data_IF_559053992939
#
_entry.id   IF_559053992939
#
_cell.length_a   1.000
_cell.length_b   1.000
_cell.length_c   1.000
_cell.angle_alpha   90.00
_cell.angle_beta   90.00
_cell.angle_gamma   90.00
#
_symmetry.space_group_name_H-M   'P 1'
#
loop_
_entity.id
_entity.type
_entity.pdbx_description
1 polymer ?
#
# COMPACT_ATOMS: atom_id res chain seq x y z
N UNK A 1 -64.86 3.85 29.70
CA UNK A 1 -63.34 4.63 29.70
C UNK A 1 -62.99 3.04 28.79
N UNK A 2 -62.72 3.82 26.95
CA UNK A 2 -62.56 2.83 26.13
C UNK A 2 -60.69 2.68 26.07
N UNK A 3 -60.09 1.55 25.03
CA UNK A 3 -59.19 0.72 24.60
C UNK A 3 -58.78 2.21 23.79
N UNK A 4 -59.63 3.30 23.46
CA UNK A 4 -59.16 4.54 22.54
C UNK A 4 -58.03 5.54 23.32
N UNK A 5 -57.55 5.43 24.58
CA UNK A 5 -56.11 6.46 25.23
C UNK A 5 -54.87 5.01 25.32
N UNK A 6 -55.01 4.05 25.38
CA UNK A 6 -53.31 3.79 25.04
C UNK A 6 -53.17 3.01 23.67
N UNK A 7 -53.48 4.06 22.51
CA UNK A 7 -53.23 4.01 21.30
C UNK A 7 -52.04 4.90 21.09
N UNK A 8 -51.61 5.76 21.81
CA UNK A 8 -50.76 6.94 22.07
C UNK A 8 -49.07 7.04 22.42
N UNK A 9 -48.91 5.90 23.03
CA UNK A 9 -47.93 5.60 23.86
C UNK A 9 -47.02 4.65 23.15
N UNK A 10 -47.48 3.98 23.14
CA UNK A 10 -46.69 2.32 22.24
C UNK A 10 -46.51 2.88 20.77
N UNK A 11 -47.22 3.26 20.26
CA UNK A 11 -46.84 3.27 18.34
C UNK A 11 -46.12 4.40 18.38
N UNK A 12 -46.19 5.24 18.84
CA UNK A 12 -45.25 6.57 18.56
C UNK A 12 -43.76 6.57 18.70
N UNK A 13 -42.81 5.39 19.52
CA UNK A 13 -41.56 5.19 19.86
C UNK A 13 -41.04 3.93 19.37
N UNK A 14 -41.72 3.55 18.08
CA UNK A 14 -40.91 2.43 17.25
C UNK A 14 -40.27 3.45 16.11
N UNK A 15 -39.57 4.24 16.71
CA UNK A 15 -38.27 4.34 15.88
C UNK A 15 -37.74 3.41 15.96
N UNK A 16 -36.76 3.10 14.55
CA UNK A 16 -35.82 2.03 14.48
C UNK A 16 -36.67 0.73 13.88
N UNK A 17 -36.66 -0.19 12.74
CA UNK A 17 -35.38 -0.28 11.88
C UNK A 17 -35.93 -0.18 10.63
N UNK A 18 -35.72 0.88 9.98
CA UNK A 18 -35.58 0.31 8.01
C UNK A 18 -34.20 -0.50 8.23
N UNK A 19 -34.02 -2.12 8.27
CA UNK A 19 -33.53 -2.24 7.55
C UNK A 19 -32.44 -1.52 6.40
N UNK A 20 -31.25 -0.53 7.19
CA UNK A 20 -30.23 -0.19 6.11
C UNK A 20 -30.19 -1.10 4.86
N UNK A 21 -31.09 -1.34 3.91
CA UNK A 21 -30.47 -2.47 3.07
C UNK A 21 -29.58 -1.74 2.41
N UNK A 22 -27.95 -1.56 2.96
CA UNK A 22 -26.67 -1.12 2.29
C UNK A 22 -26.48 -2.45 1.29
N UNK A 23 -26.97 -1.82 0.66
CA UNK A 23 -26.97 -2.22 -0.99
C UNK A 23 -25.22 -1.97 -0.91
N UNK A 24 -24.33 -3.19 -0.71
CA UNK A 24 -23.09 -3.17 -0.97
C UNK A 24 -23.02 -2.05 -3.21
N UNK A 25 -22.99 -1.27 -3.24
CA UNK A 25 -22.61 -0.37 -4.45
C UNK A 25 -21.45 -0.79 -4.62
N UNK A 26 -21.39 -1.92 -5.52
CA UNK A 26 -19.52 -2.62 -5.67
C UNK A 26 -18.94 -1.46 -6.64
N UNK A 27 -18.58 -0.19 -5.71
CA UNK A 27 -18.10 0.96 -6.97
C UNK A 27 -16.13 0.18 -7.41
N UNK A 28 -16.91 -0.43 -8.65
CA UNK A 28 -15.65 -0.73 -9.32
C UNK A 28 -16.00 0.23 -10.17
N UNK A 29 -14.95 1.23 -10.67
CA UNK A 29 -14.84 1.70 -11.99
C UNK A 29 -14.42 0.99 -13.34
N UNK A 30 -15.61 0.79 -14.41
CA UNK A 30 -15.49 0.14 -15.52
C UNK A 30 -14.78 0.60 -16.15
N UNK A 31 -13.48 0.38 -16.89
CA UNK A 31 -12.77 0.78 -17.64
C UNK A 31 -13.02 0.11 -18.99
N UNK A 32 -13.14 0.52 -20.33
CA UNK A 32 -13.06 -0.34 -21.49
C UNK A 32 -11.78 0.70 -22.42
N UNK A 33 -11.22 -0.25 -22.39
CA UNK A 33 -9.92 -0.45 -23.69
C UNK A 33 -10.00 -1.34 -24.87
N UNK A 34 -9.91 -0.82 -26.33
CA UNK A 34 -10.00 -1.74 -27.12
C UNK A 34 -11.66 -2.21 -26.70
N UNK A 35 -12.31 -2.35 -26.80
CA UNK A 35 -13.78 -3.02 -26.58
C UNK A 35 -13.78 -4.12 -25.65
N UNK A 36 -13.04 -4.23 -24.71
CA UNK A 36 -12.60 -5.06 -23.44
C UNK A 36 -12.54 -4.17 -22.14
N UNK A 37 -14.03 -4.49 -21.30
CA UNK A 37 -14.53 -3.85 -20.24
C UNK A 37 -13.59 -4.66 -18.91
N UNK A 38 -12.62 -3.66 -18.23
CA UNK A 38 -12.43 -4.18 -17.15
C UNK A 38 -13.13 -3.55 -15.80
N UNK A 39 -13.36 -4.74 -14.45
CA UNK A 39 -13.33 -4.08 -13.74
C UNK A 39 -12.19 -3.36 -13.02
N UNK A 40 -12.15 -1.73 -12.58
CA UNK A 40 -11.19 -1.67 -12.04
C UNK A 40 -10.93 -1.07 -10.73
N UNK A 41 -10.15 -0.89 -10.10
CA UNK A 41 -10.20 -0.04 -9.02
C UNK A 41 -9.12 0.82 -8.78
N UNK A 42 -9.02 2.25 -8.11
CA UNK A 42 -8.46 3.07 -8.06
C UNK A 42 -7.47 3.15 -6.70
N UNK A 43 -6.41 3.01 -6.67
CA UNK A 43 -5.67 2.15 -5.63
C UNK A 43 -5.43 4.03 -4.83
N UNK A 44 -4.97 5.08 -5.05
CA UNK A 44 -4.56 6.55 -4.91
C UNK A 44 -6.05 6.90 -4.66
N UNK A 45 -6.44 7.28 -3.16
CA UNK A 45 -7.43 8.05 -3.35
C UNK A 45 -7.89 9.00 -4.01
N UNK A 46 -9.38 9.41 -4.76
CA UNK A 46 -9.41 10.96 -5.02
C UNK A 46 -10.33 11.05 -4.20
N UNK A 47 -10.88 11.07 -3.52
CA UNK A 47 -11.75 11.01 -2.79
C UNK A 47 -11.12 12.42 -1.58
N UNK A 48 -11.67 13.70 -1.14
CA UNK A 48 -11.18 14.80 -0.34
C UNK A 48 -10.65 14.54 1.36
N UNK A 49 -11.70 13.15 1.24
CA UNK A 49 -11.01 12.79 2.77
C UNK A 49 -9.67 11.95 3.39
N UNK A 50 -8.74 11.88 2.08
CA UNK A 50 -7.54 11.27 2.01
C UNK A 50 -6.72 12.73 1.79
N UNK A 51 -7.08 14.08 1.27
CA UNK A 51 -6.16 14.70 1.14
C UNK A 51 -5.52 15.34 2.17
N UNK A 52 -3.92 15.29 2.70
CA UNK A 52 -3.19 15.87 2.80
C UNK A 52 -2.59 14.58 4.15
N UNK A 53 -3.69 13.21 3.81
CA UNK A 53 -3.15 12.10 4.73
C UNK A 53 -1.59 11.83 4.55
N UNK A 54 -0.45 11.55 5.50
CA UNK A 54 0.99 11.15 5.51
C UNK A 54 0.99 10.20 6.40
N UNK A 55 2.24 9.68 5.26
CA UNK A 55 3.12 8.83 6.29
C UNK A 55 4.86 9.47 6.34
N UNK A 56 5.06 9.06 7.36
CA UNK A 56 6.36 9.86 7.48
C UNK A 56 7.13 8.88 8.41
N UNK A 57 8.30 8.86 8.45
CA UNK A 57 9.95 8.41 8.90
C UNK A 57 10.61 9.28 9.07
N UNK A 58 11.89 9.27 9.95
CA UNK A 58 12.53 10.26 10.06
C UNK A 58 13.98 9.89 10.61
N UNK A 59 15.20 10.63 11.11
CA UNK A 59 16.17 9.74 12.02
C UNK A 59 16.72 10.90 12.43
N UNK A 60 17.19 10.57 13.78
CA UNK A 60 17.99 11.85 14.46
C UNK A 60 19.26 10.58 15.17
N UNK A 61 20.31 10.54 14.92
CA UNK A 61 21.09 9.52 15.44
C UNK A 61 20.82 8.32 15.67
N UNK A 62 20.13 7.67 16.74
CA UNK A 62 20.02 6.74 16.71
C UNK A 62 18.28 6.49 17.03
N UNK A 63 17.72 7.71 17.17
CA UNK A 63 16.30 7.84 17.47
C UNK A 63 15.51 8.03 15.81
N UNK A 64 14.94 6.95 15.72
CA UNK A 64 14.94 6.63 14.10
C UNK A 64 12.79 5.78 14.45
N UNK A 65 12.21 6.65 13.14
CA UNK A 65 11.09 6.06 12.66
C UNK A 65 10.66 5.28 11.58
N UNK A 66 11.22 4.06 10.95
CA UNK A 66 11.75 3.78 10.13
C UNK A 66 10.53 3.23 9.37
N UNK A 67 8.85 3.05 9.91
CA UNK A 67 7.96 2.54 9.16
C UNK A 67 6.73 3.46 9.89
N UNK A 68 5.92 3.88 9.28
CA UNK A 68 4.37 4.68 9.75
C UNK A 68 3.21 4.18 8.35
N UNK A 69 2.73 2.86 8.53
CA UNK A 69 2.09 2.16 7.84
C UNK A 69 0.46 2.93 8.20
N UNK A 70 -0.11 3.58 6.44
CA UNK A 70 -0.92 4.29 6.74
C UNK A 70 -1.80 4.13 6.10
N UNK A 71 -3.54 3.79 6.54
CA UNK A 71 -4.68 3.47 5.39
C UNK A 71 -5.19 4.82 4.52
N UNK A 72 -5.19 4.55 2.65
CA UNK A 72 -5.66 5.16 2.44
C UNK A 72 -6.60 4.76 0.91
N UNK A 73 -8.03 4.02 2.22
CA UNK A 73 -8.82 3.81 1.37
C UNK A 73 -8.65 2.57 1.04
N UNK A 74 -8.37 2.10 -0.37
CA UNK A 74 -8.84 0.60 -0.29
C UNK A 74 -7.05 0.21 -1.07
N UNK A 75 -5.85 0.95 0.04
CA UNK A 75 -4.23 0.35 0.43
C UNK A 75 -3.81 1.24 1.08
N UNK A 76 -2.41 0.96 1.58
CA UNK A 76 -2.23 1.75 2.13
C UNK A 76 -0.71 2.47 1.91
N UNK A 77 0.07 3.13 2.40
CA UNK A 77 1.18 3.72 2.13
C UNK A 77 1.98 3.67 3.04
N UNK A 78 3.69 3.35 3.20
CA UNK A 78 4.31 2.92 4.07
C UNK A 78 5.84 3.78 3.40
N UNK A 79 6.31 4.25 4.70
CA UNK A 79 7.79 5.10 4.18
C UNK A 79 8.61 4.18 4.13
N UNK A 80 8.89 2.44 4.68
CA UNK A 80 9.78 1.73 5.04
C UNK A 80 10.63 1.76 4.62
N UNK A 81 11.49 2.32 5.55
CA UNK A 81 13.13 2.76 5.47
C UNK A 81 13.61 1.90 6.15
N UNK A 82 13.70 0.37 5.94
CA UNK A 82 13.83 -0.59 6.21
C UNK A 82 15.29 -0.85 6.11
N UNK A 83 16.22 -0.24 5.63
CA UNK A 83 17.90 -0.61 5.28
C UNK A 83 18.21 -0.10 6.22
N UNK A 84 18.12 0.33 7.28
CA UNK A 84 18.37 1.10 8.46
C UNK A 84 18.13 0.17 9.86
N UNK A 85 17.26 -0.75 9.88
CA UNK A 85 17.03 -1.62 11.07
C UNK A 85 17.74 -2.27 11.61
N UNK A 86 18.64 -2.67 11.27
CA UNK A 86 19.91 -3.17 12.20
C UNK A 86 20.63 -2.39 12.60
N UNK A 87 20.97 -0.97 11.98
CA UNK A 87 21.75 -0.45 12.28
C UNK A 87 21.58 0.70 13.40
N UNK A 88 20.34 1.49 13.36
CA UNK A 88 19.90 2.47 14.05
C UNK A 88 19.85 2.22 15.76
N UNK A 89 19.99 0.47 16.16
CA UNK A 89 20.08 0.55 17.53
C UNK A 89 21.51 0.60 18.24
N UNK A 90 22.40 0.55 17.15
CA UNK A 90 23.97 0.29 17.49
C UNK A 90 24.77 1.26 17.53
N UNK A 91 24.51 2.20 16.07
CA UNK A 91 25.50 3.08 16.07
C UNK A 91 24.89 4.40 15.51
N UNK A 92 24.92 5.83 15.38
CA UNK A 92 24.31 6.73 14.69
C UNK A 92 24.63 6.98 13.29
N UNK A 93 23.36 6.58 12.53
CA UNK A 93 22.98 6.29 11.56
C UNK A 93 23.42 7.55 10.38
N UNK A 94 23.35 8.60 11.38
CA UNK A 94 23.07 10.34 10.67
C UNK A 94 21.46 10.93 11.09
N UNK A 95 21.48 11.33 9.67
CA UNK A 95 20.11 12.49 9.79
C UNK A 95 19.46 12.10 8.72
N UNK A 96 18.00 11.91 8.55
CA UNK A 96 17.27 12.18 7.68
C UNK A 96 15.69 12.47 7.80
N UNK A 97 14.87 12.45 7.01
CA UNK A 97 13.32 12.64 6.99
C UNK A 97 12.65 12.20 5.59
N UNK A 98 11.77 11.13 5.58
CA UNK A 98 10.42 11.01 4.57
C UNK A 98 9.22 11.15 4.91
N UNK A 99 8.47 11.97 4.27
CA UNK A 99 7.46 12.28 3.78
C UNK A 99 6.92 11.81 2.65
N UNK A 100 5.67 10.94 2.67
CA UNK A 100 4.51 10.51 1.41
C UNK A 100 3.31 11.13 1.97
N UNK A 101 3.09 12.49 1.11
CA UNK A 101 1.58 12.68 0.99
C UNK A 101 0.60 12.52 -0.04
N UNK A 102 -0.20 12.41 0.44
CA UNK A 102 -2.08 12.62 -0.43
C UNK A 102 -2.00 14.09 -0.71
N UNK A 103 -1.75 14.34 -2.12
CA UNK A 103 -2.53 15.86 -2.64
C UNK A 103 -3.84 16.12 -3.00
N UNK A 104 -4.15 17.49 -3.17
CA UNK A 104 -5.55 17.35 -3.17
C UNK A 104 -5.66 17.52 -4.56
N UNK A 105 -4.99 16.98 -5.54
CA UNK A 105 -5.13 16.50 -6.63
C UNK A 105 -4.94 15.09 -6.69
N UNK A 106 -5.21 14.37 -5.86
CA UNK A 106 -5.03 12.84 -5.88
C UNK A 106 -4.13 12.18 -6.08
N UNK A 107 -2.85 12.94 -5.86
CA UNK A 107 -1.54 12.03 -6.34
C UNK A 107 -0.86 12.22 -4.95
N UNK A 108 0.04 10.81 -4.92
CA UNK A 108 0.67 10.63 -4.04
C UNK A 108 2.44 11.38 -4.61
N UNK A 109 2.73 12.71 -3.20
CA UNK A 109 3.81 13.14 -3.50
C UNK A 109 5.09 12.40 -2.37
N UNK A 110 6.04 11.97 -2.85
CA UNK A 110 7.12 11.66 -2.09
C UNK A 110 8.66 12.20 -2.22
N UNK A 111 8.92 12.92 -0.76
CA UNK A 111 10.15 13.49 -0.72
C UNK A 111 10.73 12.31 0.35
N UNK A 112 11.90 12.37 0.15
CA UNK A 112 13.06 11.77 0.91
C UNK A 112 14.62 11.71 0.73
N UNK A 113 14.97 12.78 1.97
CA UNK A 113 16.22 13.15 2.27
C UNK A 113 17.35 12.88 3.10
N UNK A 114 18.45 12.26 2.80
CA UNK A 114 18.98 11.60 4.06
C UNK A 114 20.38 11.73 3.79
N UNK A 115 21.24 12.44 5.04
CA UNK A 115 22.52 12.23 5.22
C UNK A 115 23.46 10.86 5.99
N UNK A 116 23.29 10.19 5.87
CA UNK A 116 24.19 9.04 6.06
C UNK A 116 25.29 8.82 6.68
N UNK A 117 26.18 7.96 8.15
CA UNK A 117 26.86 7.74 8.23
C UNK A 117 27.27 6.67 8.42
N UNK A 118 26.30 6.06 7.96
CA UNK A 118 26.43 4.40 8.04
C UNK A 118 25.64 3.92 6.39
N UNK A 119 26.27 3.02 6.05
CA UNK A 119 25.77 2.00 4.71
C UNK A 119 24.70 1.33 4.92
N UNK A 120 23.61 1.71 4.00
CA UNK A 120 22.17 1.18 4.34
C UNK A 120 22.60 -0.71 4.18
N UNK A 121 21.64 -1.31 5.13
CA UNK A 121 21.25 -2.77 4.85
C UNK A 121 21.29 -3.13 3.38
N UNK A 122 21.61 -4.45 2.54
CA UNK A 122 21.44 -4.35 1.45
C UNK A 122 21.91 -3.66 0.30
N UNK A 123 22.62 -2.68 0.85
CA UNK A 123 22.73 -1.22 -0.52
C UNK A 123 21.15 -0.66 -0.65
N UNK A 124 20.20 -0.66 -0.19
CA UNK A 124 19.08 -0.69 -0.01
C UNK A 124 18.67 0.37 1.09
N UNK A 125 18.16 2.26 0.87
CA UNK A 125 18.29 2.43 1.84
C UNK A 125 16.62 2.06 2.40
N UNK A 126 15.69 2.21 1.64
CA UNK A 126 14.09 1.91 1.59
C UNK A 126 13.27 1.84 0.49
N UNK A 127 12.08 1.48 0.31
CA UNK A 127 11.21 0.84 -0.35
C UNK A 127 9.89 1.80 -0.10
N UNK A 128 9.80 3.26 -0.42
CA UNK A 128 8.67 3.82 -0.16
C UNK A 128 7.62 3.28 -1.04
N UNK A 129 6.80 3.13 -0.37
CA UNK A 129 5.77 2.04 -0.95
C UNK A 129 4.09 1.94 -1.11
N UNK A 130 3.24 1.95 -1.71
CA UNK A 130 1.88 1.74 -1.38
C UNK A 130 0.95 0.07 -1.76
N UNK A 131 1.04 0.01 -1.22
CA UNK A 131 0.36 -1.43 -0.35
C UNK A 131 -1.15 -1.56 -0.63
N UNK A 132 -1.90 -2.65 -1.70
CA UNK A 132 -2.66 -3.57 -1.66
C UNK A 132 -2.56 -5.08 -1.70
N UNK A 133 -3.43 -4.88 -0.71
CA UNK A 133 -3.21 -6.67 0.52
C UNK A 133 -2.47 -6.61 1.15
N UNK A 134 -1.92 -7.76 1.45
CA UNK A 134 -1.26 -7.88 2.19
C UNK A 134 0.94 -7.90 1.77
N UNK A 135 1.56 -7.37 2.92
CA UNK A 135 2.81 -6.60 3.12
C UNK A 135 3.24 -8.28 4.32
N UNK A 136 4.00 -8.92 3.31
CA UNK A 136 5.03 -10.11 4.70
C UNK A 136 5.66 -10.16 5.47
N UNK A 137 5.46 -9.11 6.56
CA UNK A 137 6.10 -8.62 6.90
C UNK A 137 6.02 -8.22 8.18
N UNK A 138 5.05 -8.99 8.75
CA UNK A 138 3.99 -8.67 9.82
C UNK A 138 3.27 -7.87 9.71
N UNK A 139 3.12 -7.14 8.98
CA UNK A 139 2.02 -5.83 8.69
C UNK A 139 0.84 -6.48 8.55
N UNK A 140 -0.48 -5.60 9.19
CA UNK A 140 -2.06 -5.82 8.81
C UNK A 140 -2.33 -5.56 7.89
N UNK A 141 -3.00 -6.77 6.70
CA UNK A 141 -3.29 -6.82 5.60
C UNK A 141 -4.43 -5.04 5.22
N UNK A 142 -4.22 -4.48 4.10
CA UNK A 142 -5.73 -3.51 3.71
C UNK A 142 -5.80 -4.76 2.20
N UNK A 143 -7.27 -5.42 2.91
CA UNK A 143 -7.43 -6.23 1.58
C UNK A 143 -9.07 -5.12 1.38
N UNK A 144 -9.51 -5.57 -0.24
CA UNK A 144 -10.27 -5.37 -0.21
C UNK A 144 -11.28 -6.62 -1.56
N UNK A 145 -11.29 -7.22 -0.59
CA UNK A 145 -12.24 -8.90 -1.30
C UNK A 145 -13.15 -8.42 -2.34
N UNK A 146 -13.74 -7.45 -2.10
CA UNK A 146 -15.11 -7.09 -3.17
C UNK A 146 -14.22 -6.60 -4.21
N UNK A 147 -13.02 -6.37 -4.70
CA UNK A 147 -12.06 -6.40 -6.20
C UNK A 147 -11.26 -7.84 -6.49
N UNK A 148 -9.95 -7.62 -5.56
CA UNK A 148 -9.36 -8.98 -5.42
C UNK A 148 -8.87 -9.33 -4.26
N UNK A 149 -9.39 -10.40 -3.69
CA UNK A 149 -8.83 -11.47 -2.50
C UNK A 149 -7.80 -11.87 -2.39
N UNK A 150 -6.37 -10.93 -1.76
CA UNK A 150 -5.03 -11.27 -1.55
C UNK A 150 -5.07 -11.86 0.11
N UNK A 151 -4.91 -13.18 0.47
CA UNK A 151 -3.77 -14.11 -0.94
C UNK A 151 -4.37 -14.61 -1.56
N UNK A 152 -3.96 -15.04 -3.15
CA UNK A 152 -4.98 -15.41 -3.81
C UNK A 152 -3.92 -16.86 -4.37
N UNK A 153 -4.45 -17.89 -4.44
CA UNK A 153 -3.74 -18.84 -5.12
C UNK A 153 -3.11 -18.59 -7.23
N UNK A 154 -1.99 -18.47 -7.25
CA UNK A 154 -1.52 -18.35 -8.19
C UNK A 154 -2.39 -18.90 -9.56
N UNK A 155 -2.92 -20.30 -9.62
CA UNK A 155 -3.61 -20.78 -10.51
C UNK A 155 -5.71 -19.68 -10.73
N UNK A 156 -5.72 -19.32 -9.79
CA UNK A 156 -7.36 -18.80 -9.24
C UNK A 156 -6.88 -17.03 -9.68
N UNK A 157 -5.45 -17.11 -9.87
CA UNK A 157 -5.63 -15.51 -9.64
C UNK A 157 -5.68 -14.82 -11.35
N UNK A 158 -6.50 -13.86 -11.29
CA UNK A 158 -7.64 -13.29 -12.53
C UNK A 158 -5.74 -12.39 -13.24
N UNK A 159 -5.96 -12.41 -14.44
CA UNK A 159 -5.13 -11.37 -14.80
C UNK A 159 -5.37 -9.88 -15.03
N UNK A 160 -4.47 -9.01 -14.30
CA UNK A 160 -4.65 -7.79 -13.71
C UNK A 160 -3.63 -6.73 -15.01
N UNK A 161 -4.44 -5.61 -15.07
CA UNK A 161 -3.72 -4.84 -15.69
C UNK A 161 -3.63 -3.65 -14.61
N UNK A 162 -2.21 -2.76 -15.17
CA UNK A 162 -2.29 -1.73 -13.71
C UNK A 162 -1.86 -0.40 -14.73
N UNK A 163 -2.71 0.48 -14.48
CA UNK A 163 -2.29 1.67 -15.36
C UNK A 163 -1.44 2.64 -13.99
N UNK A 164 -0.60 3.05 -14.38
CA UNK A 164 0.46 3.25 -13.82
C UNK A 164 1.27 4.88 -14.51
N UNK A 165 0.46 6.60 -13.21
CA UNK A 165 1.66 7.33 -13.96
C UNK A 165 2.17 7.77 -12.70
N UNK A 166 3.69 7.79 -13.29
CA UNK A 166 4.39 9.06 -12.54
C UNK A 166 5.50 9.87 -13.38
N UNK A 167 5.64 11.09 -12.24
CA UNK A 167 6.67 11.47 -12.69
C UNK A 167 7.38 11.56 -11.77
N UNK A 168 9.09 11.21 -11.87
CA UNK A 168 10.03 11.08 -11.56
C UNK A 168 10.81 12.47 -10.87
N UNK A 169 10.88 12.85 -9.79
CA UNK A 169 11.98 13.99 -9.35
C UNK A 169 13.03 13.20 -8.63
N UNK A 170 13.90 13.45 -9.46
CA UNK A 170 15.36 13.10 -9.34
C UNK A 170 16.20 12.28 -7.76
N UNK A 171 16.61 10.96 -8.09
CA UNK A 171 16.52 10.39 -7.20
C UNK A 171 18.63 10.06 -6.98
N UNK A 172 19.55 10.26 -6.22
CA UNK A 172 20.93 10.02 -6.01
C UNK A 172 21.04 9.24 -4.66
N UNK A 173 21.75 8.41 -4.39
CA UNK A 173 22.46 7.97 -5.46
C UNK A 173 22.05 7.14 -6.49
N UNK A 174 20.99 6.50 -6.12
CA UNK A 174 20.37 5.58 -7.47
C UNK A 174 19.10 5.28 -6.68
N UNK A 175 17.98 4.72 -7.38
CA UNK A 175 16.47 4.74 -7.09
C UNK A 175 16.36 4.09 -8.54
N UNK A 176 15.11 3.27 -7.92
CA UNK A 176 14.55 2.72 -9.52
C UNK A 176 12.24 3.29 -9.05
N UNK A 177 11.92 2.10 -9.77
CA UNK A 177 10.38 2.56 -9.64
C UNK A 177 9.78 1.12 -9.96
N UNK A 178 9.67 0.27 -8.97
CA UNK A 178 9.15 -1.37 -9.15
C UNK A 178 7.41 -2.03 -8.59
N UNK A 179 6.97 -2.75 -8.95
CA UNK A 179 6.07 -3.42 -8.44
C UNK A 179 6.77 -4.54 -7.82
N UNK A 180 6.13 -4.97 -7.03
CA UNK A 180 6.18 -6.49 -6.29
C UNK A 180 5.60 -7.22 -6.02
N UNK A 181 5.65 -8.73 -5.46
CA UNK A 181 4.43 -9.50 -5.79
C UNK A 181 5.19 -10.13 -4.73
N UNK A 182 4.80 -11.06 -3.83
CA UNK A 182 5.74 -11.95 -2.73
C UNK A 182 4.37 -13.19 -3.41
N UNK A 183 5.42 -14.76 -3.66
CA UNK A 183 4.17 -15.92 -3.66
C UNK A 183 5.08 -17.08 -2.57
N UNK A 184 4.19 -17.04 -2.01
CA UNK A 184 4.32 -18.23 -0.80
C UNK A 184 3.73 -19.28 -0.71
N UNK A 185 4.14 -20.72 -0.39
CA UNK A 185 4.28 -21.88 -0.42
C UNK A 185 2.55 -22.25 0.28
N UNK A 186 2.40 -21.56 1.28
CA UNK A 186 1.17 -21.69 2.22
C UNK A 186 0.51 -19.95 1.88
N UNK A 187 -0.50 -20.11 2.76
CA UNK A 187 -1.74 -18.98 3.34
C UNK A 187 -1.28 -17.90 3.87
N UNK A 188 -0.01 -17.96 4.93
CA UNK A 188 0.30 -16.84 6.01
C UNK A 188 0.82 -15.74 5.11
N UNK A 189 0.10 -14.95 4.92
CA UNK A 189 0.34 -13.65 4.55
C UNK A 189 1.24 -12.66 5.66
N UNK A 190 1.26 -12.60 6.61
CA UNK A 190 2.01 -12.01 7.80
C UNK A 190 3.03 -12.59 7.65
N UNK A 191 3.40 -13.68 7.79
CA UNK A 191 4.99 -13.98 8.09
C UNK A 191 5.99 -13.49 7.01
N UNK A 192 7.27 -13.10 7.69
CA UNK A 192 8.54 -13.17 6.65
C UNK A 192 8.57 -14.21 5.65
N UNK A 193 9.01 -13.58 4.11
CA UNK A 193 9.74 -14.50 3.62
C UNK A 193 10.73 -16.01 4.00
N UNK A 194 10.57 -17.00 3.51
CA UNK A 194 11.86 -18.28 3.67
C UNK A 194 12.60 -18.39 2.73
N UNK A 195 13.27 -19.49 3.16
CA UNK A 195 13.44 -19.98 1.83
C UNK A 195 12.67 -20.91 0.35
N UNK A 196 12.71 -20.54 -0.45
CA UNK A 196 11.92 -21.00 -1.66
C UNK A 196 10.70 -20.53 -1.83
N UNK A 197 10.08 -19.31 -0.89
CA UNK A 197 9.11 -18.14 -1.50
C UNK A 197 9.84 -17.90 -2.33
N UNK A 198 9.14 -17.18 -3.22
CA UNK A 198 9.95 -15.94 -4.30
C UNK A 198 9.50 -14.73 -4.24
N UNK A 199 9.94 -13.62 -4.84
CA UNK A 199 9.72 -11.85 -4.76
C UNK A 199 9.96 -12.06 -6.66
N UNK A 200 8.83 -11.82 -6.84
CA UNK A 200 8.52 -11.12 -8.33
C UNK A 200 8.41 -9.47 -8.00
N UNK A 201 9.69 -8.90 -8.86
CA UNK A 201 9.79 -7.71 -8.89
C UNK A 201 9.32 -7.24 -10.24
N UNK A 202 8.82 -5.92 -11.09
CA UNK A 202 8.83 -5.39 -12.10
C UNK A 202 9.07 -4.24 -12.52
N UNK A 203 10.47 -3.70 -12.64
CA UNK A 203 10.79 -2.64 -12.04
C UNK A 203 10.48 -1.76 -13.59
N UNK A 204 10.05 -0.52 -13.92
CA UNK A 204 10.00 0.48 -14.85
C UNK A 204 10.91 1.82 -14.86
N UNK A 205 11.77 1.53 -13.97
CA UNK A 205 12.87 2.11 -13.87
C UNK A 205 13.76 1.90 -12.82
N UNK A 206 14.73 2.04 -13.65
CA UNK A 206 16.48 2.13 -12.66
C UNK A 206 17.32 2.85 -12.88
N UNK A 207 17.87 3.24 -12.02
CA UNK A 207 19.39 4.53 -12.35
C UNK A 207 19.63 4.16 -10.98
N UNK A 208 21.69 4.15 -11.09
CA UNK A 208 22.73 3.84 -9.87
C UNK A 208 22.30 2.36 -9.53
N UNK A 209 21.81 1.67 -9.99
CA UNK A 209 21.79 0.30 -9.45
C UNK A 209 21.72 -0.94 -10.32
N UNK A 210 21.07 -1.96 -10.03
CA UNK A 210 20.76 -3.13 -10.86
C UNK A 210 20.06 -4.27 -10.03
N UNK A 211 19.42 -5.21 -10.58
CA UNK A 211 18.40 -6.23 -9.97
C UNK A 211 19.21 -7.00 -8.73
N UNK A 212 19.22 -7.68 -8.30
CA UNK A 212 20.06 -8.54 -7.90
C UNK A 212 19.74 -9.98 -8.52
N UNK A 213 20.82 -10.79 -8.17
CA UNK A 213 21.57 -11.97 -9.14
C UNK A 213 21.69 -11.81 -10.40
N UNK A 214 21.48 -12.75 -11.46
CA UNK A 214 22.43 -12.57 -13.23
C UNK A 214 21.02 -12.52 -13.93
N UNK A 215 21.99 -11.25 -15.09
CA UNK A 215 20.74 -11.69 -16.21
C UNK A 215 20.74 -12.73 -16.38
N UNK A 216 19.17 -13.36 -16.88
CA UNK A 216 18.65 -14.73 -17.85
C UNK A 216 18.48 -14.70 -18.83
N UNK A 217 17.72 -13.92 -19.14
CA UNK A 217 17.59 -13.26 -20.88
C UNK A 217 16.09 -11.92 -20.64
N UNK A 218 16.05 -11.60 -22.39
CA UNK A 218 15.10 -10.46 -22.73
C UNK A 218 14.08 -11.39 -22.56
N UNK A 219 13.11 -10.64 -22.68
CA UNK A 219 11.15 -11.35 -23.07
C UNK A 219 10.71 -9.69 -23.32
N UNK A 220 9.89 -9.94 -24.05
CA UNK A 220 8.84 -9.25 -24.80
C UNK A 220 7.86 -9.55 -24.66
#
# INVERSE_FOLDING_TARGET
>A
MSLVKKALSIALLLTMVMPLVSIPITYGLQVTVDNITFRAIRILPTTSSYYGVTSRGSCQGQNCQLWNLVSIGNASIDVNVWGLQRNYTQQDVGSGEVVMTITSQGTLNVRSRWNLRVRPEYNTLCYHEVIYGAKPWGTTSQEYPAYLDTPIRYRDMPRLLIDLRYEQVRGTPGHNFAFEAWVFKDSNNGREPTYGDIEVMVQTYISGGRPAGQPVRTVT
#
